data_IF_446968607455
#
_entry.id   IF_446968607455
#
_cell.length_a   1.000
_cell.length_b   1.000
_cell.length_c   1.000
_cell.angle_alpha   90.00
_cell.angle_beta   90.00
_cell.angle_gamma   90.00
#
_symmetry.space_group_name_H-M   'P 1'
#
loop_
_entity.id
_entity.type
_entity.pdbx_description
1 polymer ?
#
# COMPACT_ATOMS: atom_id res chain seq x y z
N UNK A 1 -11.27 98.29 -29.93
CA UNK A 1 -12.03 99.05 -28.52
C UNK A 1 -13.48 97.92 -28.60
N UNK A 2 -12.93 97.50 -26.98
CA UNK A 2 -14.02 96.69 -26.28
C UNK A 2 -14.11 95.39 -26.73
N UNK A 3 -13.72 94.09 -26.00
CA UNK A 3 -14.38 92.58 -25.02
C UNK A 3 -15.49 92.58 -25.73
N UNK A 4 -15.67 90.80 -25.87
CA UNK A 4 -15.52 90.32 -24.62
C UNK A 4 -15.73 88.58 -25.42
N UNK A 5 -15.25 87.59 -24.58
CA UNK A 5 -15.05 86.19 -25.41
C UNK A 5 -16.59 85.30 -25.05
N UNK A 6 -17.11 84.76 -25.76
CA UNK A 6 -18.27 83.91 -25.39
C UNK A 6 -17.64 82.69 -24.82
N UNK A 7 -18.01 82.14 -23.71
CA UNK A 7 -18.07 81.27 -22.76
C UNK A 7 -19.57 80.27 -23.60
N UNK A 8 -19.11 79.26 -23.70
CA UNK A 8 -20.18 78.31 -23.92
C UNK A 8 -19.69 76.80 -23.82
N UNK A 9 -19.78 76.37 -22.65
CA UNK A 9 -19.95 74.39 -22.60
C UNK A 9 -19.32 73.51 -23.49
N UNK A 10 -18.56 73.08 -22.89
CA UNK A 10 -18.18 71.15 -22.96
C UNK A 10 -19.59 70.21 -23.06
N UNK A 11 -18.97 69.51 -23.91
CA UNK A 11 -19.35 68.20 -23.69
C UNK A 11 -18.73 67.27 -24.62
N UNK A 12 -17.50 66.33 -24.01
CA UNK A 12 -16.74 65.65 -24.22
C UNK A 12 -17.44 64.57 -23.82
N UNK A 13 -18.03 63.84 -25.46
CA UNK A 13 -18.27 62.33 -24.87
C UNK A 13 -17.02 61.53 -25.57
N UNK A 14 -16.21 60.79 -24.36
CA UNK A 14 -15.34 59.94 -24.80
C UNK A 14 -15.23 58.96 -24.36
N UNK A 15 -15.11 58.00 -25.55
CA UNK A 15 -15.24 56.49 -25.96
C UNK A 15 -13.94 55.65 -24.88
N UNK A 16 -14.50 55.10 -24.24
CA UNK A 16 -13.20 54.38 -23.49
C UNK A 16 -13.79 52.48 -23.84
N UNK A 17 -12.94 52.00 -24.50
CA UNK A 17 -12.40 51.00 -25.47
C UNK A 17 -11.85 49.93 -24.38
N UNK A 18 -12.13 49.90 -23.51
CA UNK A 18 -11.63 48.67 -22.24
C UNK A 18 -11.56 47.02 -23.15
N UNK A 19 -10.04 47.29 -23.56
CA UNK A 19 -10.07 45.89 -24.40
C UNK A 19 -9.83 45.09 -22.82
N UNK A 20 -10.86 44.45 -22.95
CA UNK A 20 -10.43 43.05 -21.75
C UNK A 20 -9.55 41.85 -22.50
N UNK A 21 -8.68 41.84 -22.26
CA UNK A 21 -7.95 40.71 -22.70
C UNK A 21 -7.84 39.41 -21.26
N UNK A 22 -8.84 38.78 -21.87
CA UNK A 22 -9.06 37.56 -21.40
C UNK A 22 -7.74 36.51 -21.16
N UNK A 23 -6.93 36.04 -20.83
CA UNK A 23 -5.78 35.27 -20.43
C UNK A 23 -6.64 34.33 -20.03
N UNK A 24 -6.79 33.50 -20.93
CA UNK A 24 -8.00 32.22 -20.54
C UNK A 24 -6.13 31.09 -19.85
N UNK A 25 -6.37 30.99 -18.93
CA UNK A 25 -5.14 30.09 -18.08
C UNK A 25 -5.86 29.05 -18.47
N UNK A 26 -5.04 28.30 -19.37
CA UNK A 26 -5.36 27.14 -19.61
C UNK A 26 -4.81 26.24 -17.84
N UNK A 27 -5.43 25.16 -17.75
CA UNK A 27 -5.23 24.82 -16.38
C UNK A 27 -3.86 24.11 -16.61
N UNK A 28 -2.75 24.45 -16.11
CA UNK A 28 -1.42 23.43 -16.80
C UNK A 28 -1.89 22.26 -15.53
N UNK A 29 -1.89 21.06 -16.61
CA UNK A 29 -1.96 20.20 -15.64
C UNK A 29 -1.00 19.42 -15.27
N UNK A 30 -0.18 20.08 -13.89
CA UNK A 30 0.73 19.97 -13.29
C UNK A 30 0.35 18.59 -12.89
N UNK A 31 0.52 17.47 -13.48
CA UNK A 31 0.51 15.86 -12.88
C UNK A 31 1.31 15.99 -11.68
N UNK A 32 1.22 15.87 -10.66
CA UNK A 32 2.26 15.77 -9.46
C UNK A 32 3.18 14.84 -10.07
N UNK A 33 4.49 15.37 -9.89
CA UNK A 33 5.59 14.47 -9.77
C UNK A 33 5.21 12.39 -9.26
N UNK A 34 5.17 11.95 -9.95
CA UNK A 34 5.36 10.34 -9.34
C UNK A 34 6.51 10.12 -8.24
N UNK A 35 6.42 9.46 -7.08
CA UNK A 35 7.51 9.39 -6.35
C UNK A 35 7.36 7.99 -6.87
N UNK A 36 9.24 8.31 -7.19
CA UNK A 36 10.11 6.88 -7.84
C UNK A 36 10.87 6.31 -7.40
N UNK A 37 11.58 5.48 -6.47
CA UNK A 37 12.78 4.94 -6.18
C UNK A 37 13.73 4.64 -7.53
N UNK A 38 15.10 4.70 -7.56
CA UNK A 38 15.60 4.31 -8.59
C UNK A 38 16.25 2.83 -8.12
N UNK A 39 16.30 2.17 -9.19
CA UNK A 39 16.33 0.62 -9.17
C UNK A 39 17.99 0.47 -8.35
N UNK A 40 19.08 1.18 -9.16
CA UNK A 40 20.13 1.32 -8.05
C UNK A 40 19.84 1.62 -7.14
N UNK A 41 19.09 2.40 -5.98
CA UNK A 41 19.54 2.53 -4.45
C UNK A 41 18.75 1.31 -4.06
N UNK A 42 17.74 -0.08 -4.72
CA UNK A 42 17.41 -0.92 -4.04
C UNK A 42 18.54 -2.05 -3.97
N UNK A 43 18.24 -2.82 -2.82
CA UNK A 43 18.97 -4.36 -2.95
C UNK A 43 19.13 -5.37 -3.92
N UNK A 44 19.90 -5.34 -4.33
CA UNK A 44 20.21 -6.38 -5.38
C UNK A 44 20.12 -7.93 -5.23
N UNK A 45 20.44 -7.98 -3.94
CA UNK A 45 20.05 -9.29 -3.28
C UNK A 45 19.72 -9.09 -2.13
N UNK A 46 18.79 -9.75 -1.78
CA UNK A 46 17.32 -9.85 -0.56
C UNK A 46 17.68 -11.43 0.17
N UNK A 47 18.24 -12.40 -0.42
CA UNK A 47 17.90 -13.75 0.28
C UNK A 47 18.64 -13.38 1.74
N UNK A 48 17.72 -12.60 2.40
CA UNK A 48 17.98 -12.88 4.39
C UNK A 48 17.07 -12.99 5.20
N UNK A 49 17.40 -12.86 6.46
CA UNK A 49 15.84 -12.83 7.36
C UNK A 49 15.89 -11.52 7.96
N UNK A 50 16.58 -11.04 7.55
CA UNK A 50 15.53 -8.82 7.82
C UNK A 50 16.52 -8.57 6.80
N UNK A 51 16.17 -7.44 6.43
CA UNK A 51 16.45 -6.29 5.80
C UNK A 51 15.97 -4.98 5.91
N UNK A 52 16.56 -3.96 6.17
CA UNK A 52 16.44 -2.35 5.61
C UNK A 52 15.98 -2.19 4.61
N UNK A 53 14.60 -1.44 3.85
CA UNK A 53 14.95 -1.11 2.66
C UNK A 53 14.21 0.03 2.59
N UNK A 54 15.06 1.46 2.31
CA UNK A 54 14.69 2.83 2.02
C UNK A 54 14.20 2.74 0.70
N UNK A 55 13.01 3.72 0.64
CA UNK A 55 12.08 4.02 -0.48
C UNK A 55 11.67 5.37 -0.83
N UNK A 56 11.93 6.27 -1.73
CA UNK A 56 11.23 7.69 -1.69
C UNK A 56 9.61 7.43 -1.28
N UNK A 57 9.06 8.67 -0.71
CA UNK A 57 8.06 9.22 -0.61
C UNK A 57 7.97 10.39 -0.48
N UNK A 58 6.31 11.61 -0.57
CA UNK A 58 6.58 12.56 -0.32
C UNK A 58 7.40 13.09 0.00
N UNK A 59 7.64 13.17 1.59
CA UNK A 59 8.12 13.90 2.50
C UNK A 59 9.67 13.41 2.67
N UNK A 60 11.01 12.95 1.30
CA UNK A 60 11.83 12.48 1.53
C UNK A 60 11.83 10.85 1.49
N UNK A 61 12.72 10.31 2.20
CA UNK A 61 12.68 8.75 2.26
C UNK A 61 11.84 7.94 3.67
N UNK A 62 11.73 7.05 3.14
CA UNK A 62 11.07 5.77 4.04
C UNK A 62 11.68 4.46 4.20
N UNK A 63 11.74 4.14 5.69
CA UNK A 63 12.84 2.93 5.53
C UNK A 63 11.86 2.08 6.20
N UNK A 64 11.86 0.69 5.83
CA UNK A 64 10.61 -0.59 5.60
C UNK A 64 12.10 -1.86 6.20
N UNK A 65 11.60 -2.07 7.25
CA UNK A 65 12.41 -3.47 7.92
C UNK A 65 11.47 -4.35 7.21
N UNK A 66 12.01 -5.71 6.30
CA UNK A 66 11.26 -6.21 5.85
C UNK A 66 12.07 -8.04 6.24
N UNK A 67 11.03 -9.01 6.56
CA UNK A 67 11.82 -9.66 7.50
C UNK A 67 11.00 -10.87 6.49
N UNK A 68 12.07 -12.11 7.06
CA UNK A 68 12.03 -13.61 6.00
C UNK A 68 11.24 -14.54 7.21
N UNK A 69 9.91 -14.66 6.62
CA UNK A 69 9.55 -15.67 7.96
C UNK A 69 9.87 -17.01 8.33
N UNK A 70 10.62 -17.49 6.79
CA UNK A 70 11.33 -18.73 7.20
C UNK A 70 12.58 -18.87 6.94
N UNK A 71 13.48 -17.92 7.58
CA UNK A 71 14.69 -17.66 7.72
C UNK A 71 15.51 -17.07 9.40
N UNK A 72 16.43 -17.48 9.57
CA UNK A 72 16.69 -16.90 10.45
C UNK A 72 17.47 -16.09 10.96
N UNK A 73 16.81 -15.00 12.06
CA UNK A 73 16.47 -15.98 13.33
C UNK A 73 14.69 -15.88 13.46
N UNK A 74 14.57 -15.86 12.49
CA UNK A 74 12.91 -15.52 12.64
C UNK A 74 12.17 -16.92 12.16
N UNK A 75 12.98 -18.08 11.65
CA UNK A 75 12.31 -19.77 11.81
C UNK A 75 12.02 -20.42 13.29
N UNK A 76 12.55 -19.33 14.01
CA UNK A 76 12.64 -20.36 15.72
C UNK A 76 11.23 -20.17 16.09
N UNK A 77 10.07 -19.64 15.27
CA UNK A 77 8.68 -20.07 15.80
C UNK A 77 7.85 -20.90 15.12
N UNK A 78 7.20 -21.72 15.45
CA UNK A 78 6.21 -22.61 14.46
C UNK A 78 5.20 -21.72 13.51
N UNK A 79 4.56 -20.76 14.42
CA UNK A 79 3.74 -19.59 14.16
C UNK A 79 4.30 -18.88 12.65
N UNK A 80 5.48 -18.33 12.91
CA UNK A 80 5.95 -17.66 11.84
C UNK A 80 6.30 -18.32 10.28
N UNK A 81 6.91 -19.60 10.59
CA UNK A 81 6.90 -19.98 9.71
C UNK A 81 5.63 -20.75 8.74
N UNK A 82 4.99 -21.17 9.43
CA UNK A 82 3.19 -21.62 8.98
C UNK A 82 2.27 -20.18 8.38
N UNK A 83 2.65 -19.00 9.48
CA UNK A 83 1.45 -18.08 9.13
C UNK A 83 1.93 -16.77 9.07
N UNK A 84 3.33 -16.44 8.87
CA UNK A 84 3.84 -15.56 9.61
C UNK A 84 3.68 -14.48 8.25
N UNK A 85 3.06 -14.50 7.43
CA UNK A 85 3.07 -13.28 6.17
C UNK A 85 2.54 -12.19 6.36
N UNK A 86 1.26 -11.55 6.81
CA UNK A 86 0.36 -11.09 7.03
C UNK A 86 1.03 -10.01 8.39
N UNK A 87 1.85 -11.32 9.29
CA UNK A 87 2.44 -10.11 10.91
C UNK A 87 3.48 -9.63 10.37
N UNK A 88 4.40 -10.29 9.19
CA UNK A 88 5.06 -9.68 9.23
C UNK A 88 5.37 -8.12 7.98
N UNK A 89 4.38 -8.66 7.45
CA UNK A 89 3.70 -7.58 6.29
C UNK A 89 3.16 -6.11 6.76
N UNK A 90 2.51 -6.83 8.30
CA UNK A 90 2.01 -5.13 8.67
C UNK A 90 3.00 -5.19 9.78
N UNK A 91 3.87 -5.86 10.64
CA UNK A 91 5.31 -5.15 11.06
C UNK A 91 6.26 -4.29 9.90
N UNK A 92 6.60 -4.96 8.80
CA UNK A 92 7.52 -4.09 7.96
C UNK A 92 6.43 -2.41 7.37
N UNK A 93 5.11 -2.57 7.53
CA UNK A 93 4.53 -1.42 7.69
C UNK A 93 4.28 -0.43 8.82
N UNK A 94 4.26 -0.85 10.29
CA UNK A 94 4.65 -0.49 11.30
C UNK A 94 5.88 0.29 11.56
N UNK A 95 6.97 -0.55 10.77
CA UNK A 95 8.40 0.09 11.00
C UNK A 95 8.80 1.15 10.35
N UNK A 96 8.00 1.40 9.07
CA UNK A 96 8.26 2.55 8.66
C UNK A 96 7.03 3.69 8.53
N UNK A 97 6.32 3.68 9.35
CA UNK A 97 5.21 4.41 9.42
C UNK A 97 5.42 4.82 10.99
N UNK A 98 5.81 4.30 11.87
CA UNK A 98 5.41 4.58 13.23
C UNK A 98 6.64 4.43 13.81
N UNK A 99 6.91 5.70 14.92
CA UNK A 99 8.16 6.04 15.44
C UNK A 99 7.61 4.89 16.95
N UNK A 100 7.24 4.67 17.41
CA UNK A 100 6.90 3.67 18.33
C UNK A 100 6.95 2.13 18.41
N UNK A 101 6.64 1.92 16.92
CA UNK A 101 6.76 0.30 16.84
C UNK A 101 7.52 -0.12 15.68
N UNK A 102 8.65 0.85 15.34
CA UNK A 102 9.60 1.09 14.28
C UNK A 102 10.83 -0.17 14.62
N UNK A 103 11.02 -0.31 16.07
CA UNK A 103 12.24 -1.67 15.87
C UNK A 103 11.10 -3.03 16.77
N UNK A 104 9.76 -3.18 16.29
CA UNK A 104 9.13 -4.31 16.77
C UNK A 104 9.66 -5.16 15.45
N UNK A 105 9.54 -6.54 16.14
CA UNK A 105 9.65 -7.96 15.94
C UNK A 105 8.66 -8.12 15.38
N UNK A 106 8.24 -8.84 14.05
CA UNK A 106 6.86 -10.01 13.89
C UNK A 106 6.58 -10.54 15.30
N UNK A 107 6.97 -11.15 15.95
CA UNK A 107 6.60 -11.61 17.18
C UNK A 107 5.91 -10.39 17.99
N UNK A 108 6.78 -9.65 18.56
CA UNK A 108 6.41 -8.50 19.54
C UNK A 108 4.82 -7.82 18.54
N UNK A 109 4.61 -7.96 17.64
CA UNK A 109 3.38 -6.80 16.61
C UNK A 109 2.53 -8.17 17.49
N UNK A 110 2.69 -9.25 17.05
CA UNK A 110 1.72 -9.91 17.00
C UNK A 110 0.96 -10.24 18.36
N UNK A 111 2.03 -10.50 19.55
CA UNK A 111 1.57 -10.49 20.99
C UNK A 111 1.54 -9.42 21.98
N UNK A 112 1.51 -7.97 21.42
CA UNK A 112 1.34 -6.86 21.90
C UNK A 112 1.02 -5.66 21.20
N UNK A 113 1.04 -5.52 19.74
CA UNK A 113 0.12 -4.73 19.65
C UNK A 113 -1.50 -4.95 18.67
N UNK A 114 -1.34 -5.84 18.06
CA UNK A 114 -2.22 -6.85 17.63
C UNK A 114 -3.01 -6.60 18.87
N UNK A 115 -2.61 -7.50 19.68
CA UNK A 115 -3.75 -8.53 20.68
C UNK A 115 -4.23 -6.85 21.34
N UNK A 116 -3.67 -5.37 21.63
CA UNK A 116 -4.09 -4.15 22.24
C UNK A 116 -4.90 -3.93 21.16
N UNK A 117 -4.88 -3.43 19.67
CA UNK A 117 -6.04 -3.33 18.95
C UNK A 117 -7.02 -4.01 18.10
N UNK A 118 -7.02 -5.25 18.38
CA UNK A 118 -7.64 -6.45 18.03
C UNK A 118 -9.06 -6.54 19.48
N UNK A 119 -8.31 -6.84 20.66
CA UNK A 119 -8.86 -7.21 22.34
C UNK A 119 -8.52 -8.35 22.17
N UNK A 120 -7.97 -8.65 23.82
CA UNK A 120 -7.23 -9.35 24.24
C UNK A 120 -8.53 -10.70 24.12
N UNK A 121 -9.75 -10.76 23.77
CA UNK A 121 -10.38 -11.93 23.97
C UNK A 121 -10.55 -12.57 22.54
N UNK A 122 -10.39 -12.04 21.09
CA UNK A 122 -10.74 -11.97 20.12
C UNK A 122 -9.43 -12.91 19.88
N UNK A 123 -8.20 -12.21 20.43
CA UNK A 123 -6.90 -12.54 19.89
C UNK A 123 -6.41 -14.04 21.37
N UNK A 124 -6.88 -14.10 22.30
CA UNK A 124 -7.03 -14.92 22.87
C UNK A 124 -7.78 -16.50 22.23
N UNK A 125 -8.94 -16.19 21.63
CA UNK A 125 -9.55 -16.96 20.79
C UNK A 125 -8.93 -17.95 19.47
N UNK A 126 -8.37 -17.16 18.82
CA UNK A 126 -7.34 -17.51 17.97
C UNK A 126 -6.13 -18.57 18.37
N UNK A 127 -5.26 -17.30 19.08
CA UNK A 127 -4.28 -17.95 19.85
C UNK A 127 -3.45 -18.90 20.53
N UNK A 128 -4.95 -19.06 21.33
CA UNK A 128 -4.94 -20.48 22.55
C UNK A 128 -5.08 -21.58 21.30
N UNK A 129 -5.63 -21.65 19.98
CA UNK A 129 -5.92 -22.79 19.12
C UNK A 129 -4.28 -23.44 19.06
N UNK A 130 -4.19 -25.03 18.78
CA UNK A 130 -3.23 -25.38 17.96
C UNK A 130 -2.81 -24.66 16.43
N UNK A 131 -1.28 -24.84 16.64
CA UNK A 131 -0.79 -23.76 15.55
C UNK A 131 -1.17 -23.69 14.27
N UNK A 132 -1.48 -24.98 14.03
CA UNK A 132 -2.42 -25.57 12.61
C UNK A 132 -3.82 -24.95 12.02
N UNK A 133 -4.01 -24.48 13.35
CA UNK A 133 -5.22 -23.89 13.30
C UNK A 133 -5.66 -22.32 13.70
N UNK A 134 -4.37 -21.65 14.39
CA UNK A 134 -4.27 -20.49 14.07
C UNK A 134 -4.50 -19.62 12.85
N UNK A 135 -5.12 -18.69 12.81
CA UNK A 135 -4.99 -17.66 11.92
C UNK A 135 -4.24 -16.86 11.09
N UNK A 136 -3.95 -16.50 10.46
CA UNK A 136 -3.11 -14.70 9.95
C UNK A 136 -4.20 -13.58 10.39
N UNK A 137 -3.81 -12.97 10.19
CA UNK A 137 -4.44 -11.67 11.06
C UNK A 137 -5.18 -11.38 9.57
N UNK A 138 -6.26 -10.99 9.32
CA UNK A 138 -6.99 -11.03 7.68
C UNK A 138 -6.56 -9.11 7.32
N UNK A 139 -6.98 -8.77 6.18
CA UNK A 139 -6.99 -7.01 5.70
C UNK A 139 -7.46 -6.55 6.27
N UNK A 140 -8.95 -6.82 7.01
CA UNK A 140 -9.28 -6.13 7.84
C UNK A 140 -8.67 -5.92 9.27
N UNK A 141 -8.11 -7.01 9.85
CA UNK A 141 -7.45 -7.05 11.26
C UNK A 141 -6.15 -5.89 10.71
N UNK A 142 -5.57 -5.72 9.69
CA UNK A 142 -4.38 -5.26 9.41
C UNK A 142 -4.45 -3.81 9.23
N UNK A 143 -5.81 -3.06 8.61
CA UNK A 143 -6.57 -1.73 8.62
C UNK A 143 -6.72 -1.39 10.41
N UNK A 144 -7.43 -2.51 10.97
CA UNK A 144 -7.53 -1.95 12.42
C UNK A 144 -6.18 -1.78 13.11
N UNK A 145 -5.32 -2.54 13.20
CA UNK A 145 -3.90 -2.44 13.80
C UNK A 145 -3.30 -1.36 13.33
N UNK A 146 -3.22 -0.98 12.30
CA UNK A 146 -2.62 0.25 11.39
C UNK A 146 -3.33 1.48 11.80
N UNK A 147 -5.03 1.49 11.88
CA UNK A 147 -5.37 2.70 11.97
C UNK A 147 -5.15 3.29 14.31
N UNK A 148 -5.44 1.90 14.55
CA UNK A 148 -5.38 1.82 16.42
C UNK A 148 -3.51 2.56 16.33
N UNK A 149 -2.57 2.36 15.44
CA UNK A 149 -0.80 3.29 15.50
C UNK A 149 -1.05 4.46 15.06
N UNK A 150 -2.32 5.22 14.63
CA UNK A 150 -2.58 6.41 14.26
C UNK A 150 -2.16 6.68 12.77
N UNK A 151 -2.04 5.27 12.03
CA UNK A 151 -2.01 5.21 10.30
C UNK A 151 -3.24 4.96 9.82
N UNK A 152 -3.62 6.15 9.48
CA UNK A 152 -4.88 6.74 8.51
C UNK A 152 -4.91 5.66 7.41
N UNK A 153 -6.27 4.32 6.86
CA UNK A 153 -6.22 3.69 5.78
C UNK A 153 -7.38 3.54 5.31
N UNK A 154 -7.39 2.72 4.18
CA UNK A 154 -8.36 2.66 3.27
C UNK A 154 -8.64 1.08 3.43
N UNK A 155 -8.99 0.38 3.29
CA UNK A 155 -9.27 -1.33 3.36
C UNK A 155 -10.39 -1.39 2.26
N UNK A 156 -9.96 -1.74 0.79
CA UNK A 156 -10.87 -1.82 -0.40
C UNK A 156 -10.69 -3.41 -0.38
N UNK A 157 -12.47 -3.84 -0.15
CA UNK A 157 -12.88 -5.34 -0.35
C UNK A 157 -13.37 -5.99 -1.05
N UNK A 158 -14.14 -5.29 -2.24
CA UNK A 158 -14.50 -5.50 -3.27
C UNK A 158 -13.85 -4.80 -4.89
N UNK A 159 -13.44 -5.34 -5.66
CA UNK A 159 -12.81 -4.49 -7.04
C UNK A 159 -13.10 -5.23 -8.12
N UNK A 160 -12.81 -4.85 -9.09
CA UNK A 160 -12.36 -5.63 -10.53
C UNK A 160 -11.16 -4.68 -10.81
N UNK A 161 -10.32 -5.93 -11.39
CA UNK A 161 -8.73 -5.57 -12.12
C UNK A 161 -8.56 -4.11 -12.12
N UNK A 162 -9.60 -3.65 -13.64
CA UNK A 162 -9.28 -2.14 -13.98
C UNK A 162 -9.12 -1.16 -12.21
N UNK A 163 -10.07 -1.57 -11.59
CA UNK A 163 -10.07 -0.57 -10.44
C UNK A 163 -9.05 -0.82 -9.79
N UNK A 164 -8.99 -1.53 -9.23
CA UNK A 164 -7.54 -1.88 -8.47
C UNK A 164 -6.31 -1.69 -9.16
N UNK A 165 -5.91 -2.11 -10.09
CA UNK A 165 -4.94 -1.09 -11.04
C UNK A 165 -4.89 0.05 -11.23
N UNK A 166 -5.85 0.93 -10.92
CA UNK A 166 -6.09 2.41 -11.03
C UNK A 166 -6.11 3.01 -9.72
N UNK A 167 -6.19 2.59 -8.85
CA UNK A 167 -6.32 2.63 -7.73
C UNK A 167 -5.21 2.22 -6.78
N UNK A 168 -4.29 1.17 -6.68
CA UNK A 168 -3.34 1.09 -6.57
C UNK A 168 -2.23 1.97 -7.09
N UNK A 169 -2.04 1.92 -8.13
CA UNK A 169 -1.45 2.44 -9.09
C UNK A 169 -0.99 3.91 -8.73
N UNK A 170 -2.58 5.02 -8.68
CA UNK A 170 -2.63 6.01 -7.97
C UNK A 170 -1.72 6.26 -6.81
N UNK A 171 -2.31 5.35 -6.02
CA UNK A 171 -1.87 5.98 -4.25
C UNK A 171 -0.38 5.73 -4.36
N UNK A 172 0.27 4.43 -5.28
CA UNK A 172 1.65 3.88 -4.55
C UNK A 172 2.64 5.43 -5.36
N UNK A 173 2.17 6.32 -6.46
CA UNK A 173 2.38 7.78 -7.07
C UNK A 173 2.73 8.30 -5.84
N UNK A 174 1.81 8.48 -4.85
CA UNK A 174 2.36 9.43 -3.57
C UNK A 174 2.91 9.02 -2.70
N UNK A 175 3.97 7.90 -3.16
CA UNK A 175 5.13 7.17 -1.90
C UNK A 175 4.46 6.62 -0.94
N UNK A 176 3.44 6.12 -1.04
CA UNK A 176 2.56 5.54 0.46
C UNK A 176 2.53 4.09 0.13
N UNK A 177 2.32 3.02 0.84
CA UNK A 177 2.40 1.92 0.69
C UNK A 177 1.57 1.21 0.50
N UNK A 178 1.22 -0.11 -0.18
CA UNK A 178 -0.36 -0.91 -0.20
C UNK A 178 0.13 -2.15 0.33
N UNK A 179 -0.84 -2.86 1.42
CA UNK A 179 -0.63 -4.63 2.01
C UNK A 179 -1.87 -4.78 0.82
N UNK A 180 -1.45 -5.83 0.55
CA UNK A 180 -2.00 -6.89 -0.41
C UNK A 180 -1.82 -8.72 -0.17
N UNK A 181 -3.31 -8.97 -0.33
CA UNK A 181 -3.77 -10.66 -0.04
C UNK A 181 -3.82 -10.84 -1.25
N UNK A 182 -2.67 -12.14 -1.48
CA UNK A 182 -2.58 -12.21 -3.07
C UNK A 182 -3.09 -13.97 -2.77
N UNK A 183 -3.54 -14.17 -4.04
CA UNK A 183 -4.20 -16.09 -3.89
C UNK A 183 -2.69 -16.62 -5.04
N UNK A 184 -2.58 -17.98 -5.02
CA UNK A 184 -1.59 -18.99 -6.10
C UNK A 184 -2.61 -19.00 -7.25
N UNK A 185 -3.54 -18.65 -7.50
CA UNK A 185 -3.99 -18.91 -8.90
C UNK A 185 -4.54 -17.31 -9.51
N UNK A 186 -4.37 -16.70 -10.25
CA UNK A 186 -4.88 -15.66 -11.21
C UNK A 186 -6.43 -15.56 -11.44
N UNK A 187 -7.28 -13.97 -11.24
CA UNK A 187 -8.08 -13.52 -11.46
C UNK A 187 -8.15 -12.82 -12.39
N UNK A 188 -9.49 -12.68 -12.93
CA UNK A 188 -10.00 -11.77 -13.80
C UNK A 188 -11.72 -11.19 -13.21
N UNK A 189 -11.79 -10.19 -12.73
CA UNK A 189 -12.74 -9.42 -11.89
C UNK A 189 -13.53 -11.04 -10.74
N UNK A 190 -12.46 -11.16 -10.26
CA UNK A 190 -13.06 -12.28 -9.07
C UNK A 190 -13.09 -13.62 -9.52
N UNK A 191 -12.76 -14.02 -10.92
CA UNK A 191 -13.23 -15.20 -11.48
C UNK A 191 -11.79 -15.90 -10.99
N UNK A 192 -11.51 -16.50 -10.50
CA UNK A 192 -9.98 -17.07 -9.93
C UNK A 192 -10.24 -18.39 -11.45
N UNK A 193 -8.66 -18.50 -12.12
CA UNK A 193 -8.50 -19.72 -12.73
C UNK A 193 -8.03 -20.83 -11.92
N UNK A 194 -8.25 -22.03 -12.66
CA UNK A 194 -8.07 -23.40 -12.48
C UNK A 194 -6.50 -23.69 -12.08
N UNK A 195 -5.65 -23.04 -13.14
CA UNK A 195 -4.46 -23.47 -12.53
C UNK A 195 -4.04 -22.45 -11.92
N UNK A 196 -3.21 -23.07 -11.25
CA UNK A 196 -2.28 -22.75 -10.03
C UNK A 196 -0.77 -22.42 -10.77
N UNK A 197 -0.24 -20.82 -10.28
CA UNK A 197 0.87 -20.61 -10.99
C UNK A 197 2.09 -21.02 -9.80
N UNK A 198 1.54 -20.59 -8.64
CA UNK A 198 2.84 -20.55 -7.76
C UNK A 198 3.63 -19.28 -7.24
N UNK A 199 3.56 -18.59 -8.40
CA UNK A 199 4.47 -17.38 -8.22
C UNK A 199 4.50 -16.78 -7.35
N UNK A 200 3.72 -16.14 -6.61
CA UNK A 200 3.04 -15.17 -5.38
C UNK A 200 2.76 -15.81 -4.20
N UNK A 201 1.71 -16.93 -4.60
CA UNK A 201 1.72 -17.58 -2.82
C UNK A 201 1.57 -18.60 -3.40
N UNK A 202 1.82 -19.83 -2.33
CA UNK A 202 1.57 -21.33 -2.58
C UNK A 202 0.07 -22.07 -2.07
N UNK A 203 -0.76 -21.01 -1.27
CA UNK A 203 -1.92 -20.50 -1.28
C UNK A 203 -2.82 -19.58 -1.22
N UNK A 204 -2.27 -18.53 -0.17
CA UNK A 204 -2.73 -17.47 0.12
C UNK A 204 -1.40 -16.89 0.77
N UNK A 205 -1.40 -15.18 0.44
CA UNK A 205 -0.16 -14.77 0.86
C UNK A 205 -0.04 -13.19 1.22
N UNK A 206 0.57 -12.69 2.39
CA UNK A 206 -0.16 -11.46 2.34
C UNK A 206 1.45 -10.77 2.19
N UNK A 207 1.33 -9.47 1.51
CA UNK A 207 2.76 -8.82 1.19
C UNK A 207 2.65 -7.32 0.72
N UNK A 208 3.65 -6.83 1.20
CA UNK A 208 3.98 -5.42 0.73
C UNK A 208 4.02 -4.74 -0.37
N UNK A 209 3.54 -3.77 -1.06
CA UNK A 209 4.01 -2.97 -2.06
C UNK A 209 4.36 -1.78 -1.60
N UNK A 210 5.67 -1.71 -2.03
CA UNK A 210 6.62 -0.17 -0.46
C UNK A 210 6.43 1.08 -1.68
N UNK A 211 6.22 0.54 -3.01
CA UNK A 211 6.20 2.09 -3.90
C UNK A 211 6.68 1.72 -5.38
N UNK A 212 6.94 2.42 -6.27
CA UNK A 212 7.20 2.54 -7.14
C UNK A 212 8.90 2.59 -7.87
N UNK A 213 9.44 1.90 -8.39
CA UNK A 213 10.84 2.40 -8.83
C UNK A 213 10.41 3.37 -10.22
N UNK A 214 11.62 4.16 -10.74
CA UNK A 214 11.80 4.87 -11.72
C UNK A 214 11.50 4.25 -13.06
N UNK A 215 12.11 3.51 -13.13
CA UNK A 215 11.15 2.44 -14.48
C UNK A 215 9.80 1.93 -14.29
N UNK A 216 9.27 2.46 -12.99
CA UNK A 216 7.58 1.95 -13.24
C UNK A 216 7.14 0.93 -12.87
N UNK A 217 8.33 -0.14 -12.82
CA UNK A 217 7.69 -1.38 -11.45
C UNK A 217 7.56 -0.99 -10.55
N UNK A 218 6.75 -1.70 -9.61
CA UNK A 218 6.33 -2.10 -7.97
C UNK A 218 7.34 -2.56 -7.45
N UNK A 219 7.59 -1.99 -6.22
CA UNK A 219 8.83 -2.82 -5.05
C UNK A 219 8.02 -3.62 -4.08
N UNK A 220 7.87 -5.12 -4.60
CA UNK A 220 7.06 -6.01 -3.58
C UNK A 220 7.97 -6.66 -2.40
N UNK A 221 7.53 -5.98 -0.94
CA UNK A 221 8.15 -6.95 0.18
C UNK A 221 7.64 -7.96 0.35
N UNK A 222 8.22 -8.95 0.14
CA UNK A 222 7.69 -10.36 0.69
C UNK A 222 8.33 -10.84 1.62
N UNK A 223 7.80 -12.00 2.46
CA UNK A 223 8.09 -12.57 3.52
C UNK A 223 8.69 -13.90 3.40
N UNK A 224 7.82 -14.58 2.22
CA UNK A 224 8.12 -16.13 2.20
C UNK A 224 8.84 -16.09 1.04
N UNK A 225 9.98 -17.71 1.14
CA UNK A 225 10.91 -17.67 -0.32
C UNK A 225 10.12 -18.30 -1.31
N UNK A 226 10.57 -17.76 -3.01
CA UNK A 226 10.00 -18.26 -3.95
C UNK A 226 11.30 -18.39 -4.49
N UNK A 227 11.33 -19.82 -5.41
CA UNK A 227 12.32 -20.19 -5.92
C UNK A 227 12.46 -19.23 -7.37
N UNK A 228 11.67 -18.90 -7.92
CA UNK A 228 11.76 -18.31 -8.66
C UNK A 228 12.44 -16.62 -8.82
N UNK A 229 12.43 -16.12 -7.83
CA UNK A 229 12.94 -14.76 -7.52
C UNK A 229 14.46 -15.42 -6.88
N UNK A 230 15.10 -16.21 -6.96
CA UNK A 230 16.60 -16.53 -7.16
C UNK A 230 16.90 -15.70 -5.83
N UNK A 231 17.83 -14.89 -5.95
CA UNK A 231 19.04 -13.87 -4.80
C UNK A 231 17.96 -12.74 -4.03
N UNK A 232 16.52 -12.43 -5.52
CA UNK A 232 15.71 -11.61 -4.54
C UNK A 232 14.60 -11.93 -3.88
N UNK A 233 15.00 -12.41 -2.58
CA UNK A 233 13.71 -13.36 -1.73
C UNK A 233 12.85 -12.15 -1.11
N UNK A 234 13.28 -10.79 -0.78
CA UNK A 234 12.27 -10.04 -0.03
C UNK A 234 11.87 -9.09 -1.07
N UNK A 235 12.54 -8.98 -1.45
CA UNK A 235 12.19 -7.65 -2.46
C UNK A 235 12.54 -7.90 -3.86
N UNK A 236 11.33 -8.24 -4.57
CA UNK A 236 11.07 -8.22 -5.48
C UNK A 236 10.38 -7.26 -6.88
N UNK A 237 10.11 -7.49 -8.28
CA UNK A 237 9.79 -6.50 -8.58
C UNK A 237 8.94 -7.10 -9.69
N UNK A 238 7.36 -6.15 -10.34
CA UNK A 238 6.54 -6.87 -11.19
C UNK A 238 6.08 -5.40 -11.54
N UNK A 239 4.80 -5.10 -12.30
CA UNK A 239 4.03 -4.33 -12.47
C UNK A 239 2.66 -4.38 -11.71
N UNK A 240 1.75 -3.36 -11.54
CA UNK A 240 0.62 -3.32 -11.02
C UNK A 240 -0.21 -4.15 -12.11
N UNK A 241 -0.72 -3.95 -13.15
CA UNK A 241 -1.41 -4.65 -13.92
C UNK A 241 -0.84 -6.04 -13.24
N UNK A 242 -0.07 -6.66 -13.38
CA UNK A 242 0.32 -8.32 -13.53
C UNK A 242 -0.05 -8.65 -11.78
N UNK A 243 0.26 -7.79 -10.45
CA UNK A 243 0.06 -8.32 -9.37
C UNK A 243 -1.28 -8.29 -8.61
N UNK A 244 -1.93 -7.31 -9.30
CA UNK A 244 -3.73 -7.23 -9.53
C UNK A 244 -4.28 -8.52 -9.58
N UNK A 245 -3.66 -9.22 -10.94
CA UNK A 245 -4.36 -10.87 -11.54
C UNK A 245 -3.85 -11.34 -9.84
N UNK A 246 -3.50 -11.62 -9.14
CA UNK A 246 -3.46 -12.41 -7.78
C UNK A 246 -4.28 -12.09 -6.57
N UNK A 247 -4.79 -10.60 -6.75
CA UNK A 247 -5.14 -10.14 -5.82
C UNK A 247 -6.60 -11.09 -5.28
N UNK A 248 -7.01 -10.90 -3.84
CA UNK A 248 -8.30 -11.76 -3.53
C UNK A 248 -9.37 -10.32 -3.68
N UNK A 249 -10.49 -10.35 -4.26
CA UNK A 249 -11.90 -9.17 -4.02
C UNK A 249 -12.68 -10.28 -2.97
N UNK A 250 -13.36 -9.57 -2.21
CA UNK A 250 -14.20 -10.54 -1.21
C UNK A 250 -14.93 -10.49 -1.85
N UNK A 251 -16.25 -11.10 -1.66
CA UNK A 251 -17.97 -11.57 -1.93
C UNK A 251 -18.68 -11.68 -0.67
N UNK A 252 -18.32 -11.50 0.49
CA UNK A 252 -18.86 -11.43 1.73
C UNK A 252 -18.93 -9.99 1.95
N UNK A 253 -19.79 -9.48 3.09
CA UNK A 253 -19.84 -8.05 3.94
C UNK A 253 -19.06 -8.54 5.27
N UNK A 254 -19.13 -9.84 5.56
CA UNK A 254 -18.08 -10.15 6.91
C UNK A 254 -16.88 -9.36 6.95
N UNK A 255 -16.37 -8.90 7.91
CA UNK A 255 -15.12 -8.53 8.12
C UNK A 255 -14.78 -9.11 9.91
N UNK A 256 -13.89 -10.12 9.58
CA UNK A 256 -13.61 -10.79 10.79
C UNK A 256 -12.06 -10.13 10.50
N UNK A 257 -11.24 -10.26 11.97
CA UNK A 257 -9.98 -9.92 12.58
C UNK A 257 -9.04 -10.96 12.24
N UNK A 258 -9.06 -12.41 11.92
CA UNK A 258 -8.11 -13.00 11.26
C UNK A 258 -8.87 -13.66 10.22
N UNK A 259 -8.34 -14.09 9.06
CA UNK A 259 -8.27 -14.99 8.19
C UNK A 259 -9.62 -16.35 8.68
N UNK A 260 -10.66 -15.51 7.95
CA UNK A 260 -11.45 -16.68 7.76
C UNK A 260 -11.80 -17.49 6.29
N UNK A 261 -11.80 -16.98 5.62
CA UNK A 261 -12.23 -17.11 4.20
C UNK A 261 -11.50 -16.14 2.76
N UNK A 262 -11.23 -16.24 1.88
CA UNK A 262 -11.12 -15.39 0.68
C UNK A 262 -12.37 -14.59 0.02
N UNK A 263 -13.40 -15.08 0.62
CA UNK A 263 -14.84 -14.35 0.63
C UNK A 263 -14.72 -13.26 1.27
N UNK A 264 -14.44 -13.29 2.63
CA UNK A 264 -14.64 -12.35 3.93
C UNK A 264 -13.22 -11.42 4.60
N UNK A 265 -11.74 -12.23 4.02
CA UNK A 265 -10.33 -11.82 4.33
C UNK A 265 -9.51 -11.15 3.22
N UNK A 266 -9.68 -11.41 1.88
CA UNK A 266 -9.09 -11.08 1.31
C UNK A 266 -8.90 -9.33 0.99
N UNK A 267 -8.90 -8.61 -0.26
CA UNK A 267 -8.35 -6.75 -0.48
C UNK A 267 -7.47 -6.37 -0.47
N UNK A 268 -7.44 -5.28 -0.39
CA UNK A 268 -6.16 -4.86 0.04
C UNK A 268 -6.13 -3.56 0.58
N UNK A 269 -5.24 -3.23 1.32
CA UNK A 269 -4.98 -2.09 1.95
C UNK A 269 -3.96 -0.44 1.78
N UNK A 270 -4.89 0.48 1.58
CA UNK A 270 -4.08 1.49 1.20
C UNK A 270 -3.54 1.72 2.37
N UNK A 271 -2.40 2.39 2.50
CA UNK A 271 -1.83 2.96 4.15
C UNK A 271 -1.26 4.61 4.18
N UNK A 272 -1.88 4.84 4.83
CA UNK A 272 -1.58 6.48 5.09
C UNK A 272 -2.45 7.27 3.93
N UNK A 273 -3.58 7.02 3.90
CA UNK A 273 -4.49 7.66 3.37
C UNK A 273 -4.73 9.13 3.69
N UNK A 274 -4.57 10.23 2.91
CA UNK A 274 -5.09 11.50 3.02
C UNK A 274 -6.29 11.84 3.57
#
# INVERSE_FOLDING_TARGET
MKTRIKTRMKKTITFMLTMFILTVALPVNIQAKSVTTPVSQLPEKSDVGQITVTVNSENGTRKYTVFGQHKNPWKKTKYLDMHGCAVSSLTAVLSAYSKKYRDYTPVQVKNIVEKKALGTAAWKRNYSKPVLRQMPISMYGISKVLNYAGIKTKYVRTFTNKQAEKQILKHLKTGNAVVIEANNRTQINGRFSARTTRRWALGKHTMVLLGLTDDGRVIVADSAQRTWSKKKQRIKYTTVKEIVKYLIPCKSSARTYYFSSTAASGGYVLVNTK
#
